data_IF_773228826733
#
_entry.id   IF_773228826733
#
_cell.length_a   1.000
_cell.length_b   1.000
_cell.length_c   1.000
_cell.angle_alpha   90.00
_cell.angle_beta   90.00
_cell.angle_gamma   90.00
#
_symmetry.space_group_name_H-M   'P 1'
#
loop_
_entity.id
_entity.type
_entity.pdbx_description
1 polymer ?
#
# COMPACT_ATOMS: atom_id res chain seq x y z
N UNK A 1 -5.08 52.30 -32.29
CA UNK A 1 -5.12 50.73 -32.54
C UNK A 1 -4.24 49.66 -32.33
N UNK A 2 -4.79 48.78 -31.49
CA UNK A 2 -3.68 47.55 -30.86
C UNK A 2 -2.87 48.23 -29.14
N UNK A 3 -3.87 48.03 -28.35
CA UNK A 3 -2.96 47.76 -26.82
C UNK A 3 -2.31 46.33 -27.15
N UNK A 4 -1.17 46.80 -26.10
CA UNK A 4 -0.68 45.54 -25.32
C UNK A 4 -1.28 44.76 -24.76
N UNK A 5 -1.79 43.64 -24.69
CA UNK A 5 -2.18 42.60 -23.37
C UNK A 5 -0.83 41.57 -23.38
N UNK A 6 -0.61 41.92 -22.06
CA UNK A 6 0.68 40.80 -20.79
C UNK A 6 -0.61 39.80 -20.76
N UNK A 7 -0.23 38.64 -21.15
CA UNK A 7 -1.16 37.08 -20.75
C UNK A 7 0.37 36.07 -20.07
N UNK A 8 0.54 36.74 -19.10
CA UNK A 8 1.09 35.08 -18.18
C UNK A 8 -0.19 34.42 -18.06
N UNK A 9 0.52 33.20 -19.06
CA UNK A 9 -0.57 32.22 -18.72
C UNK A 9 -0.16 31.39 -17.31
N UNK A 10 -0.84 31.57 -15.79
CA UNK A 10 -0.68 31.04 -14.71
C UNK A 10 -0.36 29.66 -15.20
N UNK A 11 0.26 28.77 -15.37
CA UNK A 11 0.52 27.23 -14.40
C UNK A 11 0.19 27.49 -13.12
N UNK A 12 -1.30 26.37 -13.70
CA UNK A 12 -1.66 25.63 -11.90
C UNK A 12 -1.19 24.41 -11.64
N UNK A 13 -0.53 24.92 -10.88
CA UNK A 13 0.25 23.72 -10.15
C UNK A 13 -0.89 23.01 -9.24
N UNK A 14 -1.51 21.82 -9.90
CA UNK A 14 -2.22 21.63 -9.20
C UNK A 14 -1.02 20.67 -7.83
N UNK A 15 -1.56 21.20 -6.51
CA UNK A 15 -1.68 20.21 -5.33
C UNK A 15 -2.10 19.42 -5.84
N UNK A 16 -1.88 17.96 -4.99
CA UNK A 16 -2.63 16.66 -4.89
C UNK A 16 -3.09 17.46 -3.52
N UNK A 17 -4.60 16.82 -3.23
CA UNK A 17 -5.41 17.39 -2.48
C UNK A 17 -4.64 16.60 -1.03
N UNK A 18 -3.92 16.96 -0.52
CA UNK A 18 -3.43 16.35 1.07
C UNK A 18 -5.33 16.66 1.77
N UNK A 19 -5.93 16.30 2.06
CA UNK A 19 -7.04 15.89 2.74
C UNK A 19 -6.57 15.51 3.96
N UNK A 20 -5.77 16.65 4.32
CA UNK A 20 -5.05 16.64 6.23
C UNK A 20 -6.68 16.23 6.56
N UNK A 21 -7.15 14.75 7.04
CA UNK A 21 -8.25 14.56 7.58
C UNK A 21 -7.41 14.54 9.08
N UNK A 22 -7.55 15.64 9.72
CA UNK A 22 -7.73 15.79 10.97
C UNK A 22 -8.61 15.11 11.40
N UNK A 23 -8.51 13.46 11.86
CA UNK A 23 -8.98 12.94 13.06
C UNK A 23 -8.89 13.64 14.02
N UNK A 24 -10.15 14.22 14.46
CA UNK A 24 -10.64 14.87 15.72
C UNK A 24 -10.88 13.30 16.12
N UNK A 25 -10.17 12.54 17.10
CA UNK A 25 -10.71 11.72 17.90
C UNK A 25 -11.90 12.38 19.09
N UNK A 26 -13.01 12.39 18.08
CA UNK A 26 -14.20 12.37 18.77
C UNK A 26 -13.94 11.22 19.94
N UNK A 27 -13.47 11.41 21.12
CA UNK A 27 -13.70 10.58 22.34
C UNK A 27 -15.66 11.11 22.47
N UNK A 28 -16.16 9.71 22.34
CA UNK A 28 -17.72 10.03 22.31
C UNK A 28 -17.68 10.75 23.87
N UNK A 29 -18.12 12.40 23.69
CA UNK A 29 -18.84 13.13 24.71
C UNK A 29 -19.65 12.64 25.60
N UNK A 30 -19.82 11.92 26.05
CA UNK A 30 -21.19 11.18 27.17
C UNK A 30 -21.34 10.14 26.85
N UNK A 31 -20.64 9.32 26.59
CA UNK A 31 -21.84 8.03 27.32
C UNK A 31 -22.64 8.38 28.14
N UNK A 32 -23.69 8.06 27.93
CA UNK A 32 -24.96 9.35 29.66
C UNK A 32 -24.74 7.73 30.59
N UNK A 33 -24.04 8.15 31.33
CA UNK A 33 -24.11 7.45 32.71
C UNK A 33 -24.54 5.75 32.66
N UNK A 34 -24.11 4.78 32.68
CA UNK A 34 -23.83 3.69 33.34
C UNK A 34 -22.79 3.92 34.32
N UNK A 35 -23.84 3.49 35.67
CA UNK A 35 -23.55 3.64 36.83
C UNK A 35 -22.21 2.78 37.25
N UNK A 36 -20.69 3.02 37.26
CA UNK A 36 -19.69 2.32 37.63
C UNK A 36 -19.81 1.82 38.38
N UNK A 37 -20.58 0.95 39.34
CA UNK A 37 -20.17 -0.10 40.22
C UNK A 37 -18.16 0.04 40.79
N UNK A 38 -18.09 0.56 41.89
CA UNK A 38 -16.83 0.66 42.07
C UNK A 38 -16.51 -0.80 41.89
N UNK A 39 -15.24 -0.93 41.18
CA UNK A 39 -14.54 -2.36 41.00
C UNK A 39 -12.77 -1.98 42.15
N UNK A 40 -13.18 -3.02 43.15
CA UNK A 40 -12.16 -3.27 43.49
C UNK A 40 -10.91 -4.26 42.98
N UNK A 41 -9.31 -4.28 42.81
CA UNK A 41 -8.51 -5.16 42.38
C UNK A 41 -8.75 -6.90 42.15
N UNK A 42 -9.44 -7.48 41.16
CA UNK A 42 -9.11 -8.31 40.03
C UNK A 42 -10.04 -8.58 38.92
N UNK A 43 -9.07 -8.05 38.22
CA UNK A 43 -10.68 -7.96 36.95
C UNK A 43 -10.94 -9.01 36.65
N UNK A 44 -12.45 -9.61 36.39
CA UNK A 44 -12.87 -10.00 35.25
C UNK A 44 -14.77 -9.65 35.18
N UNK A 45 -14.98 -9.02 34.07
CA UNK A 45 -16.01 -10.09 32.90
C UNK A 45 -16.45 -8.73 32.37
N UNK A 46 -16.33 -8.64 30.93
CA UNK A 46 -17.39 -8.91 29.82
C UNK A 46 -18.63 -8.76 29.93
N UNK A 47 -19.38 -7.53 28.82
CA UNK A 47 -21.02 -7.46 29.37
C UNK A 47 -20.85 -7.23 27.71
N UNK A 48 -21.73 -7.66 26.76
CA UNK A 48 -22.92 -6.78 25.49
C UNK A 48 -23.85 -5.74 26.60
N UNK A 49 -23.45 -4.93 25.93
CA UNK A 49 -24.87 -3.99 26.47
C UNK A 49 -26.39 -4.65 26.50
N UNK A 50 -25.62 -5.45 25.19
CA UNK A 50 -27.19 -6.46 24.60
C UNK A 50 -27.50 -8.17 24.18
N UNK A 51 -26.28 -8.64 24.13
CA UNK A 51 -25.73 -9.92 23.44
C UNK A 51 -26.57 -10.99 24.58
N UNK A 52 -27.02 -11.88 23.90
CA UNK A 52 -27.79 -13.08 24.44
C UNK A 52 -26.57 -14.52 24.62
N UNK A 53 -25.34 -14.16 24.30
CA UNK A 53 -24.08 -15.11 24.18
C UNK A 53 -23.69 -16.01 25.39
N UNK A 54 -23.85 -17.08 24.95
CA UNK A 54 -23.08 -17.90 25.55
C UNK A 54 -22.11 -18.12 27.02
N UNK A 55 -21.16 -17.71 26.35
CA UNK A 55 -19.90 -16.65 26.91
C UNK A 55 -19.27 -15.88 27.55
N UNK A 56 -20.37 -15.48 28.13
CA UNK A 56 -19.88 -13.85 29.40
C UNK A 56 -20.22 -14.64 30.44
N UNK A 57 -18.92 -14.86 30.80
CA UNK A 57 -18.24 -15.03 32.11
C UNK A 57 -16.88 -15.73 31.73
N UNK A 58 -15.87 -16.19 31.06
CA UNK A 58 -14.59 -16.79 30.97
C UNK A 58 -13.31 -16.00 30.82
N UNK A 59 -12.80 -16.07 31.73
CA UNK A 59 -11.40 -15.28 31.36
C UNK A 59 -10.55 -15.87 29.97
N UNK A 60 -11.19 -17.51 29.54
CA UNK A 60 -10.43 -17.44 28.55
C UNK A 60 -11.48 -18.23 27.30
N UNK A 61 -11.71 -18.02 26.64
CA UNK A 61 -12.85 -18.57 24.97
C UNK A 61 -12.33 -19.79 24.40
N UNK A 62 -12.75 -20.72 24.49
CA UNK A 62 -12.52 -21.75 23.44
C UNK A 62 -13.13 -22.75 22.60
N UNK A 63 -13.48 -22.35 21.23
CA UNK A 63 -14.49 -23.11 20.69
C UNK A 63 -13.77 -23.77 19.24
N UNK A 64 -14.25 -24.28 18.79
CA UNK A 64 -14.28 -25.17 18.22
C UNK A 64 -14.75 -24.55 16.33
N UNK A 65 -16.09 -25.15 16.20
CA UNK A 65 -16.58 -24.91 15.06
C UNK A 65 -17.21 -23.72 15.33
N UNK A 66 -17.44 -22.80 16.29
CA UNK A 66 -18.33 -21.81 16.34
C UNK A 66 -17.01 -20.20 16.44
N UNK A 67 -18.05 -18.96 16.22
CA UNK A 67 -17.07 -17.63 16.59
C UNK A 67 -16.73 -18.13 18.33
N UNK A 68 -15.67 -17.33 18.59
CA UNK A 68 -15.59 -16.82 20.16
C UNK A 68 -16.46 -16.20 20.24
N UNK A 69 -16.95 -14.67 20.04
CA UNK A 69 -17.81 -13.51 20.40
C UNK A 69 -18.19 -12.96 18.98
N UNK A 70 -19.50 -12.98 19.23
CA UNK A 70 -20.48 -12.63 18.46
C UNK A 70 -21.10 -11.15 18.93
N UNK A 71 -21.53 -9.89 18.16
CA UNK A 71 -22.23 -8.92 18.32
C UNK A 71 -23.25 -8.64 17.07
N UNK A 72 -24.42 -9.24 17.57
CA UNK A 72 -25.96 -9.85 16.42
C UNK A 72 -26.52 -8.80 17.09
N UNK A 73 -27.91 -8.68 16.68
CA UNK A 73 -29.23 -7.75 17.11
C UNK A 73 -29.39 -8.87 17.87
N UNK A 74 -29.74 -7.69 19.26
CA UNK A 74 -30.96 -8.18 20.35
C UNK A 74 -32.00 -7.71 19.92
N UNK A 75 -33.52 -8.79 19.92
CA UNK A 75 -34.54 -8.24 19.43
C UNK A 75 -35.15 -7.04 19.84
N UNK A 76 -34.76 -6.03 20.49
CA UNK A 76 -35.19 -4.33 20.38
C UNK A 76 -34.07 -3.54 20.43
N UNK A 77 -32.80 -3.22 19.79
CA UNK A 77 -31.51 -2.29 19.85
C UNK A 77 -31.36 -2.63 18.45
N UNK A 78 -30.76 -1.68 17.73
CA UNK A 78 -30.63 -1.86 16.08
C UNK A 78 -28.99 -1.85 16.72
N UNK A 79 -27.86 -2.12 17.15
CA UNK A 79 -26.48 -2.45 17.27
C UNK A 79 -26.02 -2.96 18.78
N UNK A 80 -25.24 -4.02 18.70
CA UNK A 80 -24.62 -4.66 19.75
C UNK A 80 -22.99 -4.18 19.76
N UNK A 81 -22.49 -4.41 20.88
CA UNK A 81 -21.19 -4.22 21.46
C UNK A 81 -20.39 -4.98 21.96
N UNK A 82 -19.36 -6.06 21.59
CA UNK A 82 -18.63 -7.16 22.70
C UNK A 82 -17.69 -6.54 22.88
N UNK A 83 -16.74 -6.95 23.94
CA UNK A 83 -15.29 -5.85 24.32
C UNK A 83 -14.80 -7.07 24.98
N UNK A 84 -13.24 -7.49 24.42
CA UNK A 84 -12.30 -8.17 24.94
C UNK A 84 -11.71 -7.60 25.76
N UNK A 85 -11.40 -7.57 27.34
CA UNK A 85 -10.63 -6.91 27.91
C UNK A 85 -8.90 -7.77 28.06
N UNK A 86 -8.30 -6.64 28.45
CA UNK A 86 -6.76 -7.07 28.51
C UNK A 86 -6.57 -8.47 28.65
N UNK A 87 -6.85 -9.10 30.19
CA UNK A 87 -6.39 -10.05 30.10
C UNK A 87 -7.22 -11.57 29.55
N UNK A 88 -7.93 -10.87 29.11
CA UNK A 88 -8.94 -12.03 28.14
C UNK A 88 -8.25 -12.66 26.92
N UNK A 89 -8.55 -13.99 26.86
CA UNK A 89 -8.21 -14.41 25.40
C UNK A 89 -9.15 -15.54 24.92
N UNK A 90 -9.16 -15.16 23.61
CA UNK A 90 -10.27 -16.12 22.64
C UNK A 90 -9.23 -16.95 21.65
N UNK A 91 -9.74 -18.27 21.70
CA UNK A 91 -8.97 -19.37 21.33
C UNK A 91 -10.10 -19.77 20.10
N UNK A 92 -9.92 -19.64 18.83
CA UNK A 92 -10.30 -20.70 17.88
C UNK A 92 -10.49 -21.13 16.83
N UNK A 93 -9.86 -22.35 16.48
CA UNK A 93 -9.68 -23.53 16.08
C UNK A 93 -10.11 -24.18 14.68
N UNK A 94 -11.58 -24.27 14.82
CA UNK A 94 -12.02 -25.42 13.09
C UNK A 94 -12.21 -24.48 12.48
N UNK A 95 -12.59 -24.84 11.26
CA UNK A 95 -12.81 -24.43 9.78
C UNK A 95 -13.60 -23.20 9.55
N UNK A 96 -13.74 -22.11 9.31
CA UNK A 96 -14.59 -20.59 9.37
C UNK A 96 -14.54 -20.31 10.68
N UNK A 97 -14.38 -20.77 11.70
CA UNK A 97 -14.63 -20.46 13.61
C UNK A 97 -13.74 -19.09 13.69
N UNK A 98 -14.38 -17.75 13.18
CA UNK A 98 -14.01 -16.28 13.50
C UNK A 98 -13.97 -16.32 14.94
N UNK A 99 -12.75 -15.43 15.23
CA UNK A 99 -12.52 -14.87 17.21
C UNK A 99 -13.61 -14.21 17.27
N UNK A 100 -13.56 -12.67 17.28
CA UNK A 100 -14.41 -11.82 17.41
C UNK A 100 -15.51 -11.25 16.15
N UNK A 101 -16.94 -11.47 16.39
CA UNK A 101 -17.36 -11.00 14.91
C UNK A 101 -18.33 -9.48 15.60
N UNK A 102 -18.71 -8.37 14.66
CA UNK A 102 -19.56 -7.41 14.76
C UNK A 102 -20.45 -7.57 13.90
N UNK A 103 -21.83 -8.69 13.46
CA UNK A 103 -22.34 -9.10 12.59
C UNK A 103 -23.59 -8.35 12.10
N UNK A 104 -24.26 -7.72 12.89
CA UNK A 104 -25.44 -6.70 12.20
C UNK A 104 -24.87 -5.25 12.07
N UNK A 105 -26.02 -4.56 11.64
CA UNK A 105 -25.60 -3.49 11.07
C UNK A 105 -25.39 -2.40 12.53
N UNK A 106 -24.22 -1.48 12.30
CA UNK A 106 -23.54 -0.80 13.37
C UNK A 106 -22.99 -1.59 14.56
N UNK A 107 -23.21 -2.55 14.67
CA UNK A 107 -22.40 -3.54 15.61
C UNK A 107 -20.79 -3.19 15.81
N UNK A 108 -20.19 -3.86 17.16
CA UNK A 108 -18.97 -3.37 17.61
C UNK A 108 -18.11 -4.43 18.16
N UNK A 109 -17.07 -4.11 17.66
CA UNK A 109 -16.25 -5.50 18.55
C UNK A 109 -14.38 -5.44 18.99
N UNK A 110 -14.78 -4.76 20.26
CA UNK A 110 -13.47 -4.08 21.05
C UNK A 110 -12.72 -5.49 21.27
N UNK A 111 -11.23 -5.40 21.05
CA UNK A 111 -10.32 -6.35 21.64
C UNK A 111 -9.47 -5.63 22.16
N UNK A 112 -8.57 -5.81 23.58
CA UNK A 112 -7.65 -5.15 24.62
C UNK A 112 -7.07 -6.14 24.91
N UNK A 113 -7.31 -7.36 24.67
CA UNK A 113 -6.87 -8.95 24.98
C UNK A 113 -6.08 -9.44 23.79
N UNK A 114 -5.98 -11.06 24.10
CA UNK A 114 -5.29 -11.78 22.79
C UNK A 114 -6.56 -12.79 22.02
N UNK A 115 -6.53 -12.74 20.87
CA UNK A 115 -7.69 -13.57 20.11
C UNK A 115 -6.41 -14.55 19.15
N UNK A 116 -7.45 -15.51 19.24
CA UNK A 116 -5.90 -16.36 18.71
C UNK A 116 -7.22 -17.64 17.66
N UNK A 117 -6.55 -17.73 15.94
CA UNK A 117 -7.76 -18.05 14.91
C UNK A 117 -7.06 -18.81 14.29
N UNK A 118 -7.00 -20.59 14.78
CA UNK A 118 -6.06 -21.52 13.48
C UNK A 118 -6.75 -21.99 12.75
N UNK A 119 -7.99 -22.01 12.67
CA UNK A 119 -8.95 -22.78 11.60
C UNK A 119 -8.55 -21.94 10.30
N UNK A 120 -8.89 -22.93 9.17
CA UNK A 120 -8.72 -22.18 7.68
C UNK A 120 -9.89 -21.46 7.47
N UNK A 121 -9.53 -20.52 6.57
CA UNK A 121 -10.74 -19.62 6.48
C UNK A 121 -11.36 -18.88 7.01
N UNK A 122 -10.61 -18.91 8.43
CA UNK A 122 -10.86 -18.05 9.89
C UNK A 122 -10.51 -16.44 9.98
N UNK A 123 -11.35 -16.04 10.60
CA UNK A 123 -10.77 -14.90 10.68
C UNK A 123 -10.73 -14.05 12.60
N UNK A 124 -9.55 -13.64 12.65
CA UNK A 124 -9.10 -13.07 14.05
C UNK A 124 -10.31 -12.18 14.09
N UNK A 125 -10.63 -10.84 13.90
CA UNK A 125 -11.79 -10.35 13.87
C UNK A 125 -12.52 -9.93 12.56
N UNK A 126 -13.78 -9.86 12.85
CA UNK A 126 -14.37 -9.31 11.56
C UNK A 126 -15.47 -7.90 11.76
N UNK A 127 -15.90 -7.49 11.05
CA UNK A 127 -17.10 -6.72 10.91
C UNK A 127 -17.78 -6.83 9.26
N UNK A 128 -19.01 -7.75 9.59
CA UNK A 128 -19.91 -8.11 8.18
C UNK A 128 -21.38 -7.26 8.20
N UNK A 129 -21.66 -6.09 8.82
CA UNK A 129 -22.35 -5.55 9.01
C UNK A 129 -22.45 -4.12 8.64
N UNK A 130 -23.28 -3.19 8.19
CA UNK A 130 -22.71 -1.88 7.25
C UNK A 130 -22.67 -1.41 8.51
N UNK A 131 -21.65 -0.10 8.68
CA UNK A 131 -21.22 0.44 9.67
C UNK A 131 -21.18 0.22 10.57
N UNK A 132 -20.43 -1.21 10.68
CA UNK A 132 -19.86 -2.07 11.42
C UNK A 132 -18.27 -2.04 12.20
N UNK A 133 -17.81 -1.93 13.34
CA UNK A 133 -16.72 -1.45 13.78
C UNK A 133 -16.04 -2.47 14.63
N UNK A 134 -14.65 -2.93 14.19
CA UNK A 134 -13.56 -4.05 14.73
C UNK A 134 -12.67 -2.85 15.57
N UNK A 135 -12.05 -3.35 16.72
CA UNK A 135 -11.05 -2.94 17.09
C UNK A 135 -9.72 -3.38 17.94
N UNK A 136 -9.05 -3.34 17.51
CA UNK A 136 -7.98 -3.87 18.18
C UNK A 136 -6.95 -3.01 18.54
N UNK A 137 -6.81 -2.72 19.88
CA UNK A 137 -6.76 -1.42 20.54
C UNK A 137 -6.06 -1.79 22.38
N UNK A 138 -4.96 -1.49 22.50
CA UNK A 138 -3.98 -1.12 23.79
C UNK A 138 -3.93 -0.15 24.50
N UNK A 139 -5.10 -0.04 25.65
CA UNK A 139 -5.53 0.84 26.30
C UNK A 139 -4.93 1.35 27.06
N UNK A 140 -3.70 0.67 27.33
CA UNK A 140 -2.35 1.85 28.07
C UNK A 140 -1.01 1.27 27.87
N UNK A 141 -0.33 0.58 27.23
CA UNK A 141 0.93 1.39 27.19
C UNK A 141 2.00 0.06 27.64
N UNK A 142 1.78 -1.08 27.83
CA UNK A 142 2.55 -2.33 28.24
C UNK A 142 1.56 -3.04 27.53
N UNK A 143 1.08 -4.00 27.32
CA UNK A 143 0.61 -5.10 26.97
C UNK A 143 -0.07 -4.51 25.56
N UNK A 144 0.49 -5.44 24.59
CA UNK A 144 -0.25 -4.83 23.39
C UNK A 144 -1.43 -5.78 22.97
N UNK A 145 -2.90 -5.45 22.66
CA UNK A 145 -3.63 -6.12 22.20
C UNK A 145 -3.09 -6.49 21.01
N UNK A 146 -3.27 -7.67 20.80
CA UNK A 146 -3.05 -8.58 19.99
C UNK A 146 -3.89 -9.80 18.79
N UNK A 147 -4.15 -9.95 18.11
CA UNK A 147 -5.08 -10.53 16.95
C UNK A 147 -4.13 -11.31 15.77
N UNK A 148 -3.99 -13.20 15.97
CA UNK A 148 -3.14 -13.82 15.72
C UNK A 148 -4.00 -15.07 14.81
N UNK A 149 -3.40 -15.19 13.71
CA UNK A 149 -4.10 -16.35 12.80
C UNK A 149 -3.36 -17.05 11.95
N UNK A 150 -3.52 -18.22 11.73
CA UNK A 150 -2.60 -19.02 11.30
C UNK A 150 -3.04 -20.37 10.19
N UNK A 151 -4.11 -20.49 9.75
CA UNK A 151 -4.79 -21.46 9.06
C UNK A 151 -4.52 -20.50 7.54
N UNK A 152 -4.67 -21.27 6.22
CA UNK A 152 -4.71 -20.90 5.19
C UNK A 152 -5.97 -20.08 4.69
N UNK A 153 -5.59 -18.58 4.19
CA UNK A 153 -7.02 -17.94 3.81
C UNK A 153 -7.20 -17.45 5.35
N UNK A 154 -6.41 -17.50 5.89
CA UNK A 154 -7.08 -16.78 7.57
C UNK A 154 -6.53 -15.55 7.35
N UNK A 155 -7.85 -14.51 7.38
CA UNK A 155 -7.13 -12.79 7.45
C UNK A 155 -7.33 -12.82 9.19
N UNK A 156 -6.56 -11.78 8.82
CA UNK A 156 -6.19 -10.79 10.73
C UNK A 156 -7.53 -9.81 11.27
N UNK A 157 -7.59 -9.02 10.71
CA UNK A 157 -9.01 -8.34 10.89
C UNK A 157 -9.56 -8.36 9.39
N UNK A 158 -11.24 -8.76 9.19
CA UNK A 158 -11.77 -8.37 8.04
C UNK A 158 -12.59 -7.24 8.35
N UNK A 159 -13.14 -6.32 7.68
CA UNK A 159 -14.45 -5.37 7.55
C UNK A 159 -15.13 -5.46 6.44
N UNK A 160 -16.14 -5.63 6.14
CA UNK A 160 -16.95 -6.05 4.84
C UNK A 160 -18.20 -5.19 5.16
N UNK A 161 -18.76 -4.19 4.36
CA UNK A 161 -19.95 -3.62 4.68
C UNK A 161 -19.57 -2.25 4.25
N UNK A 162 -20.76 -1.50 3.79
CA UNK A 162 -20.33 0.26 3.63
C UNK A 162 -20.65 0.74 4.94
N UNK A 163 -19.19 1.16 4.89
CA UNK A 163 -18.70 2.11 6.09
C UNK A 163 -18.81 1.56 7.31
N UNK A 164 -18.37 0.22 7.30
CA UNK A 164 -17.45 -0.71 7.97
C UNK A 164 -16.27 -0.32 8.13
N UNK A 165 -15.21 -0.63 9.22
CA UNK A 165 -14.15 -0.53 10.02
C UNK A 165 -13.47 -1.54 10.17
N UNK A 166 -12.17 -1.80 9.94
CA UNK A 166 -11.35 -2.22 11.45
C UNK A 166 -10.39 -1.47 11.74
N UNK A 167 -9.58 -1.34 13.05
CA UNK A 167 -8.69 -0.38 13.34
C UNK A 167 -7.50 -1.39 14.30
N UNK A 168 -6.15 -1.19 14.06
CA UNK A 168 -5.25 -1.38 14.61
C UNK A 168 -4.67 -0.44 15.44
N UNK A 169 -4.49 0.21 16.53
CA UNK A 169 -4.16 0.92 17.48
C UNK A 169 -3.43 0.26 18.63
N UNK A 170 -1.70 0.99 18.57
CA UNK A 170 -1.17 0.29 19.69
C UNK A 170 -0.98 -1.17 19.87
N UNK A 171 -1.26 -1.92 19.16
CA UNK A 171 -1.63 -3.23 19.16
C UNK A 171 -1.07 -4.31 17.37
N UNK A 172 -1.13 -5.58 17.75
CA UNK A 172 -0.28 -6.10 17.03
C UNK A 172 -1.00 -7.01 15.85
N UNK A 173 -1.49 -7.33 15.09
CA UNK A 173 -1.89 -8.37 13.65
C UNK A 173 -0.93 -8.91 13.23
N UNK A 174 -0.98 -10.29 13.69
CA UNK A 174 0.30 -11.66 12.98
C UNK A 174 -0.79 -12.44 12.81
N UNK A 175 -0.30 -12.70 10.86
CA UNK A 175 -1.16 -13.92 10.56
C UNK A 175 -0.06 -14.65 9.20
N UNK A 176 0.02 -16.10 9.71
CA UNK A 176 1.22 -16.93 9.16
C UNK A 176 0.55 -17.92 8.15
N UNK A 177 -0.71 -17.92 7.75
CA UNK A 177 -1.18 -18.81 6.74
C UNK A 177 -1.23 -18.31 5.20
N UNK A 178 -1.30 -19.33 4.62
CA UNK A 178 -0.91 -18.68 3.51
C UNK A 178 -1.98 -17.95 2.77
N UNK A 179 -1.70 -17.34 1.43
CA UNK A 179 -2.93 -16.94 1.05
C UNK A 179 -3.29 -15.44 2.41
N UNK A 180 -3.42 -15.30 3.17
CA UNK A 180 -3.40 -14.55 4.43
C UNK A 180 -3.76 -12.86 4.25
N UNK A 181 -4.23 -12.19 4.83
CA UNK A 181 -4.05 -10.82 4.55
C UNK A 181 -4.06 -10.17 6.18
N UNK A 182 -3.23 -9.21 6.65
CA UNK A 182 -3.24 -8.71 8.36
C UNK A 182 -4.36 -8.11 8.06
N UNK A 183 -5.26 -7.03 7.25
CA UNK A 183 -6.23 -6.58 7.40
C UNK A 183 -6.58 -6.58 6.00
N UNK A 184 -8.44 -6.56 5.86
CA UNK A 184 -9.04 -6.63 4.60
C UNK A 184 -9.89 -5.87 4.80
N UNK A 185 -10.57 -4.91 3.33
CA UNK A 185 -11.76 -3.99 3.39
C UNK A 185 -11.98 -4.36 1.82
N UNK A 186 -13.43 -4.74 2.08
CA UNK A 186 -14.23 -5.19 0.78
C UNK A 186 -15.57 -4.03 1.10
N UNK A 187 -16.32 -3.99 -0.09
CA UNK A 187 -17.57 -3.73 0.05
C UNK A 187 -17.68 -1.95 -0.12
N UNK A 188 -16.89 -1.35 0.16
CA UNK A 188 -16.80 -0.08 0.47
C UNK A 188 -16.14 0.52 1.92
N UNK A 189 -16.14 -0.99 2.80
CA UNK A 189 -15.07 -0.58 4.10
C UNK A 189 -13.92 0.19 3.70
N UNK A 190 -13.45 0.30 5.45
CA UNK A 190 -12.17 0.78 5.49
C UNK A 190 -11.44 0.25 6.21
N UNK A 191 -10.34 0.20 6.42
CA UNK A 191 -8.85 -0.39 7.32
C UNK A 191 -7.89 0.35 7.54
N UNK A 192 -7.60 0.62 8.61
CA UNK A 192 -6.93 1.69 9.54
C UNK A 192 -5.26 0.64 10.42
N UNK A 193 -4.06 0.79 10.30
CA UNK A 193 -3.30 0.72 10.92
C UNK A 193 -2.87 2.30 11.70
N UNK A 194 -3.09 2.46 12.64
CA UNK A 194 -3.01 3.64 13.49
C UNK A 194 -1.24 3.79 14.29
N UNK A 195 -1.04 5.17 14.37
CA UNK A 195 -0.10 5.42 15.39
C UNK A 195 0.38 3.91 16.18
N UNK A 196 1.67 3.35 16.12
CA UNK A 196 2.20 2.38 16.90
C UNK A 196 1.70 0.77 16.53
N UNK A 197 0.20 0.99 15.33
CA UNK A 197 0.32 -0.54 15.02
C UNK A 197 0.57 -1.02 14.54
N UNK A 198 0.89 -2.65 14.77
CA UNK A 198 2.28 -3.09 13.78
C UNK A 198 1.36 -4.53 13.03
N UNK A 199 1.41 -4.60 11.52
CA UNK A 199 0.94 -6.04 10.87
C UNK A 199 1.94 -6.79 10.34
N UNK A 200 2.25 -7.90 10.44
CA UNK A 200 3.11 -8.75 10.29
C UNK A 200 2.03 -10.11 9.45
N UNK A 201 2.47 -10.05 8.32
CA UNK A 201 2.19 -11.85 7.57
C UNK A 201 3.47 -12.53 7.07
N UNK A 202 3.14 -13.34 7.24
CA UNK A 202 4.75 -14.57 6.93
C UNK A 202 4.61 -15.77 5.93
N UNK A 203 2.77 -16.18 5.61
CA UNK A 203 2.34 -16.97 4.50
C UNK A 203 2.94 -16.48 3.31
N UNK A 204 3.05 -17.69 2.07
CA UNK A 204 3.34 -17.40 0.54
C UNK A 204 1.97 -16.74 0.43
N UNK A 205 2.09 -15.82 -0.98
CA UNK A 205 0.67 -14.76 -1.10
C UNK A 205 0.10 -14.29 -0.29
N UNK A 206 0.47 -14.06 1.14
CA UNK A 206 -0.27 -13.34 2.06
C UNK A 206 0.42 -11.82 1.81
N UNK A 207 -1.13 -10.89 2.69
CA UNK A 207 -0.47 -9.86 1.92
C UNK A 207 -1.02 -8.97 3.30
N UNK A 208 -0.14 -7.38 3.89
CA UNK A 208 -0.08 -6.54 4.59
C UNK A 208 -1.87 -6.31 4.88
N UNK A 209 -1.99 -5.49 3.93
CA UNK A 209 -3.23 -4.69 4.17
C UNK A 209 -4.19 -4.56 2.46
N UNK A 210 -5.22 -5.06 2.43
CA UNK A 210 -5.88 -5.36 1.37
C UNK A 210 -6.72 -4.48 1.03
N UNK A 211 -7.49 -3.98 0.20
CA UNK A 211 -8.45 -2.73 -0.01
C UNK A 211 -9.79 -3.48 -1.84
N UNK A 212 -10.59 -4.13 -1.87
CA UNK A 212 -10.66 -4.47 -2.95
C UNK A 212 -12.11 -4.26 -2.95
N UNK A 213 -12.58 -3.72 -4.02
CA UNK A 213 -13.88 -2.99 -4.48
C UNK A 213 -13.72 -1.52 -4.46
N UNK A 214 -14.56 -0.65 -5.57
CA UNK A 214 -15.09 0.58 -5.58
C UNK A 214 -15.26 1.04 -3.48
N UNK A 215 -14.68 2.23 -2.96
CA UNK A 215 -14.73 2.65 -2.20
C UNK A 215 -14.62 1.85 -0.84
N UNK A 216 -13.79 0.97 -0.69
CA UNK A 216 -12.56 -0.21 -0.46
C UNK A 216 -11.36 0.80 0.00
N UNK A 217 -10.87 1.09 1.61
CA UNK A 217 -9.70 1.58 1.08
C UNK A 217 -9.08 1.03 2.53
N UNK A 218 -7.71 1.43 2.52
CA UNK A 218 -6.68 0.84 3.38
C UNK A 218 -5.62 1.66 3.61
N UNK A 219 -5.48 2.45 5.00
CA UNK A 219 -4.36 3.40 5.57
C UNK A 219 -3.91 2.90 6.54
N UNK A 220 -2.01 2.81 6.06
CA UNK A 220 -1.37 3.23 7.11
C UNK A 220 -1.16 3.99 7.84
N UNK A 221 -1.12 4.85 8.74
CA UNK A 221 -0.86 5.92 9.00
C UNK A 221 -0.01 6.45 9.70
N UNK A 222 0.92 7.35 10.13
CA UNK A 222 2.34 7.89 10.43
C UNK A 222 2.56 6.81 11.35
N UNK A 223 3.69 6.52 11.85
CA UNK A 223 4.17 5.41 13.03
C UNK A 223 3.40 4.72 13.05
N UNK A 224 2.51 4.10 12.01
CA UNK A 224 2.02 2.65 11.43
C UNK A 224 3.10 1.43 10.91
N UNK A 225 3.44 0.49 10.84
CA UNK A 225 4.52 -0.52 10.30
C UNK A 225 3.83 -1.71 9.79
N UNK A 226 3.48 -2.27 8.62
CA UNK A 226 3.04 -3.03 8.04
C UNK A 226 4.99 -4.19 7.21
N UNK A 227 4.87 -5.41 7.67
CA UNK A 227 5.91 -5.82 7.41
C UNK A 227 5.52 -7.67 7.18
N UNK A 228 5.12 -8.14 5.63
CA UNK A 228 4.98 -9.03 4.80
C UNK A 228 6.93 -10.03 4.77
N UNK A 229 6.96 -11.08 5.30
CA UNK A 229 8.43 -11.46 4.91
C UNK A 229 8.42 -12.87 3.71
N UNK A 230 7.10 -13.42 3.53
CA UNK A 230 7.72 -14.36 2.27
C UNK A 230 7.04 -13.98 0.66
N UNK A 231 7.34 -15.26 0.31
CA UNK A 231 7.48 -14.72 -1.54
C UNK A 231 5.65 -14.26 -1.72
N UNK A 232 5.41 -13.94 -3.23
CA UNK A 232 4.44 -13.26 -3.71
C UNK A 232 3.20 -12.78 -2.71
N UNK A 233 4.13 -11.83 -1.65
CA UNK A 233 3.56 -10.93 -0.39
C UNK A 233 3.39 -9.50 -0.69
N UNK A 234 2.23 -8.95 -0.77
CA UNK A 234 2.51 -7.39 -1.21
C UNK A 234 1.56 -6.59 0.31
N UNK A 235 2.60 -5.33 0.63
CA UNK A 235 2.80 -4.77 1.84
C UNK A 235 1.32 -4.25 1.96
N UNK A 236 0.87 -3.07 0.77
CA UNK A 236 -0.55 -2.76 0.75
C UNK A 236 -1.10 -3.58 -0.91
N UNK A 237 -2.09 -4.05 -1.23
CA UNK A 237 -3.29 -4.63 -1.93
C UNK A 237 -4.22 -3.73 -2.38
N UNK A 238 -4.29 -2.74 -3.65
CA UNK A 238 -5.66 -2.60 -3.90
C UNK A 238 -6.07 -2.71 -5.41
N UNK A 239 -7.43 -3.41 -5.33
CA UNK A 239 -7.63 -4.28 -6.68
C UNK A 239 -9.26 -3.59 -6.91
N UNK A 240 -9.60 -3.72 -7.99
CA UNK A 240 -11.36 -4.00 -8.87
C UNK A 240 -11.68 -2.15 -7.94
N UNK A 241 -10.79 -1.52 -8.12
CA UNK A 241 -11.59 0.29 -7.93
C UNK A 241 -11.07 0.81 -6.29
N UNK A 242 -10.63 -0.18 -5.70
CA UNK A 242 -9.77 -0.46 -4.49
C UNK A 242 -8.93 0.98 -4.36
N UNK A 243 -8.66 1.52 -2.83
CA UNK A 243 -7.24 2.44 -2.72
C UNK A 243 -6.43 2.05 -1.56
N UNK A 244 -5.13 1.90 -1.54
CA UNK A 244 -4.65 1.85 -0.39
C UNK A 244 -3.54 3.08 -0.16
N UNK A 245 -3.26 3.73 0.81
CA UNK A 245 -2.81 4.54 1.15
C UNK A 245 -1.61 4.29 2.70
N UNK A 246 -0.36 4.84 2.12
CA UNK A 246 0.87 4.31 3.09
C UNK A 246 1.29 5.82 3.67
N UNK A 247 0.86 6.03 4.44
CA UNK A 247 1.66 7.64 5.50
C UNK A 247 2.85 6.96 6.57
N UNK A 248 2.96 5.45 6.76
CA UNK A 248 3.60 4.72 7.85
C UNK A 248 4.91 4.51 7.21
N UNK A 249 5.87 3.20 7.60
CA UNK A 249 6.46 2.74 6.99
C UNK A 249 5.67 0.98 6.55
N UNK A 250 5.89 0.75 5.23
CA UNK A 250 5.68 -0.88 4.48
C UNK A 250 6.86 -1.29 4.15
N UNK A 251 7.05 -2.46 4.63
CA UNK A 251 8.36 -3.16 4.74
C UNK A 251 8.03 -4.58 3.55
N UNK A 252 8.97 -4.95 3.01
CA UNK A 252 8.53 -6.41 2.54
C UNK A 252 10.10 -6.89 1.92
N UNK A 253 9.85 -8.70 2.26
CA UNK A 253 11.58 -9.34 2.35
C UNK A 253 11.54 -10.42 1.04
N UNK A 254 10.10 -10.87 0.82
CA UNK A 254 10.53 -11.88 0.20
C UNK A 254 10.15 -11.89 -1.24
N UNK A 255 10.64 -13.31 -2.02
CA UNK A 255 10.49 -12.88 -3.70
C UNK A 255 9.53 -12.56 -3.98
N UNK A 256 9.29 -11.21 -5.16
CA UNK A 256 8.41 -11.02 -5.84
C UNK A 256 6.98 -10.32 -5.05
N UNK A 257 7.92 -9.75 -3.46
CA UNK A 257 7.25 -9.16 -2.90
C UNK A 257 7.06 -7.54 -2.99
N UNK A 258 5.93 -7.69 -3.91
CA UNK A 258 5.84 -5.61 -3.79
C UNK A 258 5.79 -4.70 -2.74
N UNK A 259 5.98 -3.60 -2.52
CA UNK A 259 5.26 -2.82 -1.62
C UNK A 259 4.28 -2.14 -1.41
N UNK A 260 3.70 -1.58 -2.89
CA UNK A 260 2.48 -1.35 -2.95
C UNK A 260 2.08 -1.60 -4.40
N UNK A 261 0.63 -2.41 -4.50
CA UNK A 261 0.36 -2.34 -5.49
C UNK A 261 -1.63 -2.50 -6.12
N UNK A 262 -1.65 -1.62 -7.24
CA UNK A 262 -2.83 -1.14 -7.78
C UNK A 262 -3.29 -2.03 -9.25
N UNK A 263 -4.23 -2.87 -8.76
CA UNK A 263 -4.91 -3.58 -10.21
C UNK A 263 -6.03 -3.28 -10.13
N UNK A 264 -6.15 -3.18 -11.60
CA UNK A 264 -7.98 -3.16 -12.04
C UNK A 264 -8.21 -1.90 -12.05
N UNK A 265 -7.74 -0.52 -12.37
CA UNK A 265 -8.17 0.87 -11.83
C UNK A 265 -8.32 0.99 -10.46
N UNK A 266 -7.02 0.48 -10.04
CA UNK A 266 -6.87 0.88 -8.41
C UNK A 266 -6.00 1.56 -8.23
N UNK A 267 -5.78 2.84 -7.06
CA UNK A 267 -5.30 3.41 -6.42
C UNK A 267 -3.91 2.90 -5.02
N UNK A 268 -2.82 3.16 -5.35
CA UNK A 268 -1.67 3.11 -4.61
C UNK A 268 -1.26 4.57 -3.99
N UNK A 269 -1.06 5.33 -3.24
CA UNK A 269 -0.24 6.19 -2.86
C UNK A 269 0.49 5.97 -1.58
N UNK A 270 1.90 6.55 -2.03
CA UNK A 270 2.83 6.29 -0.58
C UNK A 270 2.92 7.67 -0.16
N UNK A 271 3.04 8.67 0.78
CA UNK A 271 3.29 9.05 1.28
C UNK A 271 3.69 8.79 2.76
N UNK A 272 4.72 8.06 2.69
CA UNK A 272 5.55 7.27 3.94
C UNK A 272 7.15 6.98 3.32
N UNK A 273 7.17 5.54 4.01
CA UNK A 273 8.50 4.96 3.34
C UNK A 273 7.43 3.81 3.04
N UNK A 274 7.76 3.30 1.87
CA UNK A 274 8.40 1.99 1.35
C UNK A 274 9.04 1.14 1.01
N UNK A 275 9.83 0.30 1.77
CA UNK A 275 11.06 -0.64 0.94
C UNK A 275 10.79 -2.37 0.48
N UNK A 276 11.42 -2.61 -0.13
CA UNK A 276 11.39 -3.72 -0.55
C UNK A 276 12.43 -4.45 -0.71
N UNK A 277 13.04 -6.04 -0.56
CA UNK A 277 14.56 -6.55 -0.30
C UNK A 277 14.76 -7.49 -1.80
N UNK A 278 13.47 -8.30 -1.83
CA UNK A 278 13.69 -9.36 -2.22
C UNK A 278 13.61 -9.26 -4.32
N UNK A 279 14.66 -10.52 -4.77
CA UNK A 279 14.15 -10.16 -6.14
C UNK A 279 13.14 -10.56 -6.75
N UNK A 280 12.69 -9.23 -7.91
CA UNK A 280 11.44 -9.09 -8.67
C UNK A 280 10.55 -8.11 -8.07
N UNK A 281 11.42 -7.82 -6.78
CA UNK A 281 10.08 -6.99 -5.37
C UNK A 281 10.36 -5.61 -5.48
N UNK A 282 9.31 -5.11 -6.90
CA UNK A 282 9.23 -3.70 -6.88
C UNK A 282 8.51 -2.84 -6.15
N UNK A 283 8.88 -1.60 -5.77
CA UNK A 283 8.54 -0.69 -4.74
C UNK A 283 7.17 -0.44 -4.81
N UNK A 284 6.33 0.14 -6.00
CA UNK A 284 4.64 0.38 -6.29
C UNK A 284 4.58 -0.01 -7.66
N UNK A 285 3.82 -0.90 -7.60
CA UNK A 285 3.04 -1.39 -9.51
C UNK A 285 1.56 -0.86 -9.58
N UNK A 286 1.33 -0.72 -10.28
CA UNK A 286 0.31 0.22 -11.47
C UNK A 286 0.04 -1.26 -12.45
N UNK A 287 -1.40 -2.12 -12.59
CA UNK A 287 -1.88 -3.10 -13.54
C UNK A 287 -2.90 -2.80 -13.95
N UNK A 288 -3.06 -3.16 -15.25
CA UNK A 288 -4.46 -3.57 -16.01
C UNK A 288 -5.44 -2.00 -15.86
N UNK A 289 -5.01 -1.25 -16.73
CA UNK A 289 -5.86 0.21 -16.75
C UNK A 289 -5.63 0.92 -15.22
N UNK A 290 -4.99 0.60 -14.53
CA UNK A 290 -4.71 1.64 -13.43
C UNK A 290 -3.28 2.86 -13.90
N UNK A 291 -4.80 3.36 -14.48
CA UNK A 291 -4.15 5.01 -14.79
C UNK A 291 -3.67 5.27 -16.36
N UNK A 292 -4.71 4.57 -17.41
CA UNK A 292 -5.10 5.39 -18.29
C UNK A 292 -5.33 6.56 -18.36
N UNK A 293 -4.79 7.12 -19.70
CA UNK A 293 -5.38 8.99 -20.37
C UNK A 293 -7.00 8.54 -19.61
N UNK A 294 -7.69 8.14 -19.99
CA UNK A 294 -9.26 7.81 -19.98
C UNK A 294 -9.60 7.92 -18.32
N UNK A 295 -8.63 7.36 -17.68
CA UNK A 295 -8.96 7.33 -16.08
C UNK A 295 -7.59 8.01 -15.44
N UNK A 296 -7.06 9.16 -15.22
CA UNK A 296 -5.92 9.42 -14.79
C UNK A 296 -6.13 9.82 -13.17
N UNK A 297 -6.57 8.96 -12.41
CA UNK A 297 -6.59 9.24 -10.87
C UNK A 297 -6.15 7.73 -10.38
N UNK A 298 -6.52 7.07 -11.64
CA UNK A 298 -6.15 5.61 -11.02
C UNK A 298 -4.50 5.36 -11.18
N UNK A 299 -3.67 4.11 -10.29
CA UNK A 299 -2.22 4.11 -10.25
C UNK A 299 -1.13 4.29 -9.09
N UNK A 300 -0.38 4.07 -9.38
CA UNK A 300 0.74 4.17 -8.04
C UNK A 300 1.50 5.87 -8.32
N UNK A 301 1.27 6.39 -7.03
CA UNK A 301 1.33 7.66 -6.69
C UNK A 301 2.62 7.94 -5.46
N UNK A 302 4.33 7.98 -5.53
CA UNK A 302 4.78 7.89 -4.75
C UNK A 302 4.87 9.87 -4.65
N UNK A 303 4.62 10.24 -3.35
CA UNK A 303 5.03 11.42 -2.79
C UNK A 303 6.20 11.64 -1.80
N UNK A 304 6.79 10.55 -1.49
CA UNK A 304 8.14 10.51 -0.37
C UNK A 304 9.24 9.74 -0.70
N UNK A 305 9.33 8.37 -0.16
CA UNK A 305 10.54 7.68 -0.21
C UNK A 305 10.03 5.95 -0.84
N UNK A 306 10.67 5.63 -1.72
CA UNK A 306 10.85 4.36 -1.87
C UNK A 306 12.36 3.78 -2.27
N UNK A 307 12.54 2.73 -1.21
CA UNK A 307 13.83 1.77 -1.45
C UNK A 307 13.74 0.35 -1.72
N UNK A 308 14.25 0.39 -3.02
CA UNK A 308 14.66 -1.42 -3.47
C UNK A 308 15.85 -1.79 -3.65
N UNK A 309 16.42 -3.08 -3.23
CA UNK A 309 17.83 -3.74 -3.01
C UNK A 309 17.49 -5.09 -4.21
N UNK A 310 15.98 -5.86 -4.33
CA UNK A 310 16.34 -7.03 -5.44
C UNK A 310 16.95 -6.97 -6.43
N UNK A 311 17.89 -8.27 -6.91
CA UNK A 311 17.79 -7.65 -8.20
C UNK A 311 16.82 -7.81 -9.37
N UNK A 312 16.54 -7.04 -10.57
CA UNK A 312 15.11 -7.08 -11.12
C UNK A 312 14.22 -6.17 -10.64
N UNK A 313 14.51 -5.87 -9.43
CA UNK A 313 13.42 -5.08 -8.60
C UNK A 313 13.10 -3.42 -9.50
N UNK A 314 11.83 -3.20 -9.29
CA UNK A 314 11.83 -1.27 -10.08
C UNK A 314 11.38 -0.32 -8.98
N UNK A 315 11.66 0.66 -9.00
CA UNK A 315 11.38 1.72 -7.81
C UNK A 315 9.50 1.95 -8.27
N UNK A 316 9.21 1.89 -8.84
CA UNK A 316 8.28 2.33 -9.80
C UNK A 316 7.74 1.07 -10.86
N UNK A 317 6.63 0.79 -11.16
CA UNK A 317 6.20 -0.33 -12.27
C UNK A 317 4.91 0.03 -13.13
N UNK A 318 4.62 0.53 -14.37
CA UNK A 318 3.64 0.78 -14.38
C UNK A 318 3.27 -0.67 -15.89
N UNK A 319 2.00 -1.42 -15.87
CA UNK A 319 2.09 -2.15 -16.54
C UNK A 319 0.76 -1.89 -16.94
N UNK A 320 0.22 -2.65 -18.51
CA UNK A 320 -1.09 -2.74 -19.71
C UNK A 320 -1.95 -1.67 -18.94
N UNK A 321 -1.42 -0.56 -19.80
CA UNK A 321 -2.47 0.89 -19.98
C UNK A 321 -2.01 1.46 -18.57
N UNK A 322 -1.41 1.28 -17.77
CA UNK A 322 -1.24 1.90 -16.21
C UNK A 322 -0.26 3.05 -15.89
N UNK A 323 -0.73 3.89 -14.89
CA UNK A 323 0.64 4.98 -14.66
C UNK A 323 1.62 4.75 -13.01
N UNK A 324 2.66 5.31 -13.74
CA UNK A 324 3.48 5.24 -12.69
C UNK A 324 3.83 6.98 -12.19
N UNK A 325 3.73 7.60 -11.34
CA UNK A 325 4.06 9.09 -11.05
C UNK A 325 4.93 9.38 -9.67
N UNK A 326 6.09 9.93 -9.67
CA UNK A 326 7.42 9.89 -8.48
C UNK A 326 7.03 11.46 -8.61
N UNK A 327 7.17 12.01 -7.59
CA UNK A 327 7.23 12.88 -6.65
C UNK A 327 8.07 13.31 -5.72
N UNK A 328 8.26 11.82 -5.23
CA UNK A 328 9.68 11.96 -4.09
C UNK A 328 10.68 11.44 -4.61
N UNK A 329 11.84 10.85 -3.49
CA UNK A 329 12.52 9.97 -3.75
C UNK A 329 12.64 8.49 -4.27
N UNK A 330 12.81 7.84 -5.06
CA UNK A 330 13.53 6.43 -5.48
C UNK A 330 14.70 6.04 -5.39
N UNK A 331 15.32 5.17 -5.10
CA UNK A 331 16.35 4.86 -4.59
C UNK A 331 15.93 3.35 -4.95
N UNK A 332 16.93 2.24 -5.97
CA UNK A 332 17.47 0.70 -6.41
C UNK A 332 18.57 0.72 -6.38
N UNK A 333 19.29 -0.75 -5.92
CA UNK A 333 20.42 -0.98 -6.04
C UNK A 333 21.21 -2.34 -6.37
N UNK A 334 19.99 -3.37 -7.07
CA UNK A 334 19.96 -4.23 -7.55
C UNK A 334 20.14 -4.33 -8.50
N UNK A 335 20.99 -5.83 -9.27
CA UNK A 335 21.17 -5.70 -10.53
C UNK A 335 19.99 -5.65 -11.45
N UNK A 336 20.37 -5.04 -12.49
CA UNK A 336 19.25 -4.65 -13.52
C UNK A 336 18.02 -4.32 -12.72
N UNK A 337 18.10 -3.41 -11.41
CA UNK A 337 16.78 -2.71 -10.88
C UNK A 337 16.93 -1.16 -11.42
N UNK A 338 15.60 -0.95 -11.77
CA UNK A 338 15.42 0.39 -12.64
C UNK A 338 14.45 1.35 -11.81
N UNK A 339 14.66 2.59 -12.12
CA UNK A 339 14.22 3.35 -11.35
C UNK A 339 12.47 3.20 -11.16
N UNK A 340 12.61 3.46 -12.59
CA UNK A 340 10.49 3.65 -13.30
C UNK A 340 10.43 2.88 -14.26
N UNK A 341 9.95 2.02 -14.42
CA UNK A 341 9.12 1.30 -15.46
C UNK A 341 7.99 1.62 -16.26
N UNK A 342 7.89 1.48 -17.44
CA UNK A 342 6.23 2.01 -18.22
C UNK A 342 6.38 0.94 -19.17
N UNK A 343 5.60 -0.37 -19.41
CA UNK A 343 5.49 -1.58 -20.53
C UNK A 343 4.02 -1.46 -21.03
N UNK A 344 3.51 -1.89 -22.41
CA UNK A 344 2.54 -2.58 -22.61
C UNK A 344 1.55 -1.55 -23.03
N UNK A 345 1.76 -0.39 -23.08
CA UNK A 345 0.64 1.20 -23.72
C UNK A 345 0.81 2.13 -22.00
N UNK A 346 1.94 1.78 -21.32
CA UNK A 346 1.34 2.52 -20.08
C UNK A 346 2.08 3.74 -20.09
N UNK A 347 2.31 4.46 -18.92
CA UNK A 347 2.79 5.66 -18.72
C UNK A 347 3.95 5.87 -17.18
N UNK A 348 5.32 6.50 -17.70
CA UNK A 348 6.02 6.81 -16.24
C UNK A 348 6.44 8.60 -16.07
N UNK A 349 5.82 9.27 -15.03
CA UNK A 349 6.42 10.12 -15.11
C UNK A 349 7.68 10.24 -13.77
N UNK A 350 8.17 11.24 -13.95
CA UNK A 350 9.35 11.76 -12.94
C UNK A 350 9.62 13.04 -12.62
N UNK A 351 9.06 13.90 -11.47
CA UNK A 351 8.67 14.84 -10.92
C UNK A 351 9.94 15.39 -9.75
N UNK A 352 10.69 13.97 -9.37
CA UNK A 352 12.25 14.47 -8.48
C UNK A 352 12.72 13.04 -8.79
N UNK A 353 13.66 12.86 -7.80
CA UNK A 353 14.94 12.46 -7.78
C UNK A 353 14.89 10.37 -7.74
N UNK A 354 15.88 10.14 -8.68
CA UNK A 354 15.41 8.36 -8.66
C UNK A 354 17.58 8.59 -9.22
N UNK A 355 18.06 7.09 -8.16
CA UNK A 355 18.70 7.02 -7.93
C UNK A 355 19.06 5.74 -8.11
N UNK A 356 19.64 5.03 -9.62
CA UNK A 356 19.91 3.59 -9.46
C UNK A 356 21.45 2.85 -9.52
N UNK A 357 21.80 2.10 -8.52
CA UNK A 357 23.34 1.42 -8.40
C UNK A 357 23.83 0.34 -9.09
N UNK A 358 22.67 -0.32 -9.22
CA UNK A 358 23.27 -2.04 -9.92
C UNK A 358 23.51 -1.96 -11.14
N UNK A 359 24.03 -3.11 -12.00
CA UNK A 359 24.23 -3.01 -12.94
C UNK A 359 23.36 -3.54 -14.21
N UNK A 360 23.23 -2.65 -15.23
CA UNK A 360 21.69 -2.63 -16.36
C UNK A 360 21.03 -1.64 -15.35
N UNK A 361 20.58 -1.04 -14.76
CA UNK A 361 19.75 -0.09 -13.70
C UNK A 361 19.98 0.86 -14.17
N UNK A 362 18.59 1.17 -15.34
CA UNK A 362 18.02 2.23 -15.87
C UNK A 362 17.52 3.22 -14.72
N UNK A 363 17.83 4.24 -15.03
CA UNK A 363 16.59 5.21 -14.24
C UNK A 363 15.18 5.46 -14.99
N UNK A 364 15.03 5.33 -15.97
CA UNK A 364 13.60 5.07 -16.35
C UNK A 364 13.66 4.24 -17.33
N UNK A 365 12.74 3.33 -17.91
CA UNK A 365 12.92 2.61 -18.93
C UNK A 365 10.99 2.63 -19.41
N UNK A 366 11.05 2.90 -20.39
CA UNK A 366 9.52 2.52 -21.60
C UNK A 366 9.78 1.55 -22.67
N UNK A 367 8.96 0.09 -22.56
CA UNK A 367 8.66 -0.56 -23.66
C UNK A 367 7.41 -1.03 -24.00
N UNK A 368 7.53 -1.41 -25.61
CA UNK A 368 6.28 -1.99 -26.27
C UNK A 368 5.31 -0.73 -26.27
N UNK A 369 4.77 0.43 -26.66
CA UNK A 369 4.68 1.54 -27.30
C UNK A 369 4.05 2.58 -26.12
N UNK A 370 5.08 2.20 -24.66
CA UNK A 370 4.49 2.95 -23.39
C UNK A 370 5.62 4.68 -23.78
N UNK A 371 5.41 5.19 -22.44
CA UNK A 371 5.89 6.77 -22.92
C UNK A 371 6.50 6.59 -21.16
N UNK A 372 7.87 7.59 -21.16
CA UNK A 372 8.69 7.60 -19.68
C UNK A 372 8.69 9.69 -20.01
N UNK A 373 8.73 10.10 -18.99
CA UNK A 373 8.71 11.95 -19.27
C UNK A 373 9.34 11.91 -17.76
N UNK A 374 10.50 12.77 -17.70
CA UNK A 374 10.85 13.19 -16.62
C UNK A 374 11.15 15.06 -16.75
N UNK A 375 10.60 15.47 -15.86
CA UNK A 375 10.41 16.72 -15.29
C UNK A 375 11.21 17.45 -14.34
N UNK A 376 11.66 16.63 -13.31
CA UNK A 376 12.61 16.68 -12.33
C UNK A 376 14.01 17.72 -12.51
N UNK A 377 14.43 18.97 -11.26
CA UNK A 377 15.50 19.43 -11.39
C UNK A 377 16.42 18.21 -10.95
N UNK A 378 17.47 17.74 -10.99
CA UNK A 378 18.35 16.93 -10.18
C UNK A 378 17.63 15.28 -10.48
N UNK A 379 17.19 15.34 -11.05
CA UNK A 379 16.25 14.13 -11.08
C UNK A 379 16.56 12.56 -11.17
N UNK A 380 17.46 12.27 -12.27
CA UNK A 380 17.95 10.72 -12.36
C UNK A 380 19.89 10.68 -12.37
N UNK A 381 19.93 9.65 -11.66
CA UNK A 381 21.26 9.59 -11.36
C UNK A 381 21.35 7.93 -10.93
N UNK A 382 22.69 7.68 -11.98
CA UNK A 382 22.86 6.19 -12.52
C UNK A 382 24.28 5.47 -12.48
N UNK A 383 24.47 4.75 -11.77
CA UNK A 383 26.35 4.01 -11.41
C UNK A 383 26.78 3.56 -12.37
N UNK A 384 25.67 1.91 -12.25
CA UNK A 384 26.47 0.85 -12.43
C UNK A 384 26.57 0.34 -13.78
N UNK A 385 27.69 -0.67 -14.47
CA UNK A 385 27.63 -0.64 -16.04
C UNK A 385 26.81 -0.77 -16.93
N UNK A 386 26.59 -0.13 -17.23
CA UNK A 386 25.19 -0.56 -18.94
C UNK A 386 24.06 0.73 -17.98
N UNK A 387 23.90 1.02 -16.71
CA UNK A 387 23.09 1.77 -16.27
C UNK A 387 22.58 3.18 -17.31
N UNK A 388 22.09 3.04 -18.00
CA UNK A 388 21.63 4.10 -18.83
C UNK A 388 20.44 5.25 -18.10
N UNK A 389 20.30 6.39 -18.18
CA UNK A 389 19.54 7.27 -17.60
C UNK A 389 18.26 7.02 -18.14
N UNK A 390 17.82 7.31 -19.34
CA UNK A 390 16.36 6.76 -19.49
C UNK A 390 16.34 5.85 -21.02
N UNK A 391 15.56 4.74 -21.12
CA UNK A 391 15.25 4.22 -22.05
C UNK A 391 13.96 4.07 -22.82
N UNK A 392 13.99 4.00 -24.16
CA UNK A 392 12.59 3.55 -24.52
C UNK A 392 12.81 2.55 -25.98
N UNK A 393 12.11 1.46 -25.49
CA UNK A 393 12.51 0.53 -26.90
C UNK A 393 10.65 -0.16 -27.01
N UNK A 394 10.78 -0.54 -28.30
CA UNK A 394 9.36 -0.88 -29.53
C UNK A 394 8.81 0.29 -29.23
N UNK A 395 8.72 0.76 -30.40
CA UNK A 395 7.73 1.99 -31.11
C UNK A 395 7.78 3.40 -29.31
N UNK A 396 8.64 3.13 -28.39
CA UNK A 396 8.23 3.36 -26.86
C UNK A 396 8.91 5.17 -27.04
N UNK A 397 8.60 5.38 -26.42
CA UNK A 397 8.52 7.39 -26.35
C UNK A 397 9.51 8.09 -24.89
N UNK A 398 10.83 8.59 -24.81
CA UNK A 398 11.14 9.36 -23.60
C UNK A 398 11.28 10.76 -23.71
N UNK A 399 10.84 11.27 -23.15
CA UNK A 399 10.90 13.15 -22.60
C UNK A 399 11.54 13.50 -21.31
N UNK A 400 13.10 14.49 -21.85
CA UNK A 400 13.53 14.60 -20.56
C UNK A 400 13.67 16.47 -20.84
N UNK A 401 13.14 17.03 -19.84
CA UNK A 401 13.04 18.33 -19.42
C UNK A 401 13.80 18.56 -18.10
N UNK A 402 14.39 17.26 -17.62
CA UNK A 402 15.38 17.84 -16.50
C UNK A 402 16.41 16.93 -16.48
N UNK A 403 17.06 16.78 -15.53
CA UNK A 403 18.83 16.29 -15.73
C UNK A 403 18.73 14.96 -15.76
N UNK A 404 19.75 14.38 -16.59
CA UNK A 404 20.11 13.39 -16.03
C UNK A 404 21.74 12.92 -16.10
N UNK A 405 22.24 11.99 -15.18
CA UNK A 405 23.60 11.79 -15.13
C UNK A 405 23.74 10.72 -15.17
N UNK A 406 24.86 9.87 -15.79
CA UNK A 406 25.04 8.91 -15.95
C UNK A 406 26.58 8.05 -15.39
N UNK A 407 26.64 8.09 -14.79
CA UNK A 407 28.16 7.23 -14.66
C UNK A 407 29.36 6.04 -14.80
N UNK A 408 28.08 5.02 -15.02
CA UNK A 408 28.46 3.68 -15.81
C UNK A 408 29.16 3.65 -17.35
N UNK A 409 30.53 2.85 -17.35
CA UNK A 409 30.59 2.40 -18.39
C UNK A 409 30.09 1.77 -19.55
N UNK A 410 29.84 2.29 -20.53
CA UNK A 410 28.98 1.98 -21.85
C UNK A 410 27.38 2.34 -21.81
N UNK A 411 26.64 3.13 -20.32
CA UNK A 411 26.20 4.35 -20.30
C UNK A 411 25.47 5.19 -20.90
N UNK A 412 24.40 5.31 -21.01
CA UNK A 412 23.81 6.61 -22.24
C UNK A 412 22.98 7.54 -21.21
N UNK A 413 23.29 8.41 -21.35
CA UNK A 413 21.95 9.53 -20.96
C UNK A 413 20.29 9.21 -21.54
N UNK A 414 20.44 9.05 -22.69
CA UNK A 414 19.15 8.83 -23.45
C UNK A 414 18.78 7.72 -24.15
N UNK A 415 18.61 6.79 -24.71
CA UNK A 415 18.79 5.65 -25.74
C UNK A 415 17.57 5.36 -26.29
N UNK A 416 17.46 5.38 -27.70
CA UNK A 416 15.84 5.20 -28.26
C UNK A 416 16.73 3.73 -29.37
N UNK A 417 15.28 2.38 -29.16
CA UNK A 417 15.62 1.64 -29.53
C UNK A 417 14.25 1.15 -30.69
N UNK A 418 14.15 -0.12 -31.50
CA UNK A 418 13.61 -0.34 -32.24
C UNK A 418 12.19 0.29 -32.55
N UNK A 419 12.16 1.51 -33.84
CA UNK A 419 11.21 2.61 -33.57
C UNK A 419 11.19 3.72 -32.83
N UNK A 420 12.02 3.33 -31.74
CA UNK A 420 11.21 4.37 -30.61
C UNK A 420 11.85 5.52 -30.92
N UNK A 421 11.69 6.68 -29.83
CA UNK A 421 12.15 8.47 -30.07
C UNK A 421 12.41 8.76 -28.49
N UNK A 422 13.66 9.67 -28.71
CA UNK A 422 14.00 9.83 -26.85
C UNK A 422 14.68 11.35 -27.79
N UNK A 423 13.47 11.98 -26.36
CA UNK A 423 13.77 14.16 -26.69
C UNK A 423 14.15 14.29 -25.51
N UNK A 424 15.48 15.19 -25.65
CA UNK A 424 15.90 16.21 -24.62
C UNK A 424 15.89 17.44 -24.65
N UNK A 425 14.91 18.40 -24.29
CA UNK A 425 14.90 19.74 -23.72
C UNK A 425 16.46 20.13 -22.41
N UNK A 426 15.97 19.07 -22.01
CA UNK A 426 17.19 19.48 -20.33
C UNK A 426 18.48 18.59 -20.29
N UNK A 427 19.17 19.22 -19.18
CA UNK A 427 20.61 18.64 -19.19
C UNK A 427 21.27 16.93 -18.83
N UNK A 428 21.76 16.90 -20.22
CA UNK A 428 22.30 15.34 -20.31
C UNK A 428 24.35 15.11 -19.54
N UNK A 429 24.65 14.53 -18.89
CA UNK A 429 25.87 14.13 -18.73
C UNK A 429 25.86 12.83 -18.65
N UNK A 430 27.45 12.35 -19.01
CA UNK A 430 27.25 10.68 -19.22
C UNK A 430 28.72 10.96 -18.97
N UNK A 431 29.55 10.60 -18.09
CA UNK A 431 30.40 9.98 -17.22
C UNK A 431 31.61 8.97 -17.88
N UNK A 432 30.84 7.83 -18.28
CA UNK A 432 31.46 6.34 -18.03
C UNK A 432 32.19 6.64 -19.51
N UNK A 433 33.63 5.52 -19.47
CA UNK A 433 34.17 5.01 -20.48
C UNK A 433 33.11 4.70 -21.92
N UNK A 434 33.16 4.59 -23.27
CA UNK A 434 32.33 4.22 -24.32
C UNK A 434 31.21 5.00 -23.36
N UNK A 435 30.57 6.26 -23.16
CA UNK A 435 29.43 6.41 -23.21
C UNK A 435 28.89 7.38 -23.96
N UNK A 436 27.59 7.37 -24.07
CA UNK A 436 26.94 8.84 -24.89
C UNK A 436 26.16 9.46 -24.67
N UNK A 437 26.12 11.00 -24.39
CA UNK A 437 24.63 11.80 -24.10
C UNK A 437 23.32 10.91 -24.44
N UNK A 438 23.30 10.87 -26.19
CA UNK A 438 22.00 10.23 -26.56
C UNK A 438 22.67 9.08 -27.64
N UNK A 439 21.29 8.57 -27.35
CA UNK A 439 22.17 6.99 -28.95
C UNK A 439 20.88 6.32 -29.13
N UNK A 440 20.52 6.39 -30.29
CA UNK A 440 19.55 5.63 -31.93
C UNK A 440 20.16 4.51 -31.96
N UNK A 441 19.44 3.33 -32.22
CA UNK A 441 19.76 2.47 -33.25
C UNK A 441 18.65 1.51 -33.61
N UNK A 442 18.50 1.16 -34.71
CA UNK A 442 17.56 0.30 -35.86
C UNK A 442 16.80 1.19 -35.97
N UNK A 443 16.07 0.88 -37.67
CA UNK A 443 14.90 1.40 -37.95
C UNK A 443 14.16 2.14 -37.86
N UNK A 444 13.71 3.39 -38.03
CA UNK A 444 12.50 4.45 -37.55
C UNK A 444 12.90 4.86 -36.08
N UNK A 445 14.08 4.61 -35.30
CA UNK A 445 14.52 5.38 -34.08
C UNK A 445 15.03 6.30 -33.84
N UNK A 446 15.07 7.34 -33.22
CA UNK A 446 15.46 8.60 -33.10
C UNK A 446 15.53 9.30 -32.05
N UNK A 447 16.94 10.19 -31.81
CA UNK A 447 17.01 10.99 -31.00
C UNK A 447 17.24 12.41 -30.76
N UNK A 448 16.89 13.42 -30.38
CA UNK A 448 17.02 15.12 -30.16
C UNK A 448 17.10 15.35 -29.42
N UNK A 449 18.31 16.30 -29.52
CA UNK A 449 18.55 17.41 -28.43
C UNK A 449 17.91 18.67 -28.38
N UNK A 450 17.38 19.21 -27.84
CA UNK A 450 16.64 20.98 -27.79
C UNK A 450 17.44 21.42 -26.87
N UNK A 451 17.86 20.85 -25.95
CA UNK A 451 18.94 21.69 -24.96
C UNK A 451 20.12 22.31 -25.36
N UNK A 452 20.47 23.71 -24.56
CA UNK A 452 21.66 24.23 -25.44
C UNK A 452 22.87 23.95 -24.85
#
# INVERSE_FOLDING_TARGET
MRTLGNNKVSMGILLPVLALFLVTIMIPANIGNAEVNNVPQNSTLYTSVTSDDKWENASTITTENEPGMVADDPASQPNSVIVNYFVGSIITSGDAAHGMVADSDGSQAWNHGTVITDGTNSYGMVASGDNSTINNNSGNGTDRASVQTSGAGSHGMVASGAGSSAHVNISDVVTTGNDAFGMYALNGAGVFNHLGGSILTSGTGSHGMVAEGGGSTATNEPGAVIRTTSADSYGMYALDGGQATNLGEVFTEGLSSHGMYALDGSIVVNSGTVRTLGAGSHGMVAENGSGSPSDPYAGAYNNTTIETSGDGSYGMYAVNSSRASNYGEVVTSGDGAHGMVASDGSWAYNHADITTNGADAFGMYALNNSFIYNYGANSIETFGAGSHGMVASGDSYAYNDGTIITHGSGSYGMAAFGGSTAISSGDITAEGINSAGMYAEGDGSSVTNNGL
#
